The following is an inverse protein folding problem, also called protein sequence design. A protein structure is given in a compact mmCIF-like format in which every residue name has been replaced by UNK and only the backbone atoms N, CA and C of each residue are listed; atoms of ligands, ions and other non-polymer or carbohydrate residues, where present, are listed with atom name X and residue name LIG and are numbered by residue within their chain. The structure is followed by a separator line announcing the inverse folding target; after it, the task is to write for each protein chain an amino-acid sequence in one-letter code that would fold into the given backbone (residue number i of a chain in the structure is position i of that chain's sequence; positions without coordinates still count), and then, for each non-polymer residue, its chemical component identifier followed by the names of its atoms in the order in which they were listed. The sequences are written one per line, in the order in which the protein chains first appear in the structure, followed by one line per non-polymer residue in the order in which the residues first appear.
data_IF_453095194930
#
_entry.id   IF_453095194930
#
_cell.length_a   1.000
_cell.length_b   1.000
_cell.length_c   1.000
_cell.angle_alpha   90.00
_cell.angle_beta   90.00
_cell.angle_gamma   90.00
#
_symmetry.space_group_name_H-M   'P 1'
#
loop_
_entity.id
_entity.type
_entity.pdbx_description
1 polymer ?
#
# COMPACT_ATOMS: atom_id res chain seq x y z
N UNK A 1 -5.01 19.08 -28.37
CA UNK A 1 -5.99 19.20 -27.35
C UNK A 1 -6.50 19.91 -26.83
N UNK A 2 -7.74 21.07 -26.72
CA UNK A 2 -7.80 22.38 -26.09
C UNK A 2 -7.65 21.90 -24.59
N UNK A 3 -7.39 23.08 -23.80
CA UNK A 3 -7.22 22.82 -22.20
C UNK A 3 -8.42 22.88 -21.63
N UNK A 4 -9.65 23.33 -22.41
CA UNK A 4 -11.20 23.25 -21.85
C UNK A 4 -11.75 21.65 -21.98
N UNK A 5 -10.94 20.75 -23.44
CA UNK A 5 -11.32 19.59 -23.21
C UNK A 5 -10.58 18.80 -22.03
N UNK A 6 -9.41 19.23 -21.83
CA UNK A 6 -8.68 18.91 -20.46
C UNK A 6 -9.57 18.95 -19.14
N UNK A 7 -10.21 20.05 -18.63
CA UNK A 7 -10.52 20.55 -17.78
C UNK A 7 -11.89 20.02 -17.52
N UNK A 8 -12.30 19.66 -18.70
CA UNK A 8 -14.15 19.03 -18.48
C UNK A 8 -14.06 17.47 -18.38
N UNK A 9 -12.64 16.71 -18.64
CA UNK A 9 -12.09 15.38 -18.39
C UNK A 9 -11.84 15.24 -16.78
N UNK A 10 -10.85 15.96 -16.16
CA UNK A 10 -10.35 15.95 -15.37
C UNK A 10 -11.03 16.41 -13.53
N UNK A 11 -11.93 17.46 -13.69
CA UNK A 11 -12.69 17.87 -12.67
C UNK A 11 -13.66 17.31 -11.84
N UNK A 12 -14.52 16.46 -12.59
CA UNK A 12 -15.17 15.15 -11.46
C UNK A 12 -14.26 14.13 -10.98
N UNK A 13 -13.05 13.77 -11.09
CA UNK A 13 -12.11 13.01 -10.85
C UNK A 13 -11.42 13.29 -9.62
N UNK A 14 -11.05 14.66 -10.04
CA UNK A 14 -9.69 15.40 -8.97
C UNK A 14 -10.14 15.14 -7.10
N UNK A 15 -11.56 15.68 -7.30
CA UNK A 15 -11.97 15.95 -5.77
C UNK A 15 -11.55 14.60 -4.60
N UNK A 16 -11.22 13.29 -5.70
CA UNK A 16 -11.13 12.18 -4.78
C UNK A 16 -9.70 12.26 -3.89
N UNK A 17 -8.63 13.11 -4.80
CA UNK A 17 -7.24 13.17 -4.08
C UNK A 17 -7.99 13.88 -2.53
N UNK A 18 -8.46 14.72 -2.45
CA UNK A 18 -9.21 15.40 -1.09
C UNK A 18 -8.87 14.12 0.17
N UNK A 19 -9.20 12.82 -0.20
CA UNK A 19 -8.85 12.21 0.57
C UNK A 19 -8.04 11.79 1.01
N UNK A 20 -6.43 11.89 0.77
CA UNK A 20 -5.29 11.83 0.88
C UNK A 20 -5.14 12.81 1.91
N UNK A 21 -5.67 14.49 2.18
CA UNK A 21 -5.80 15.11 3.47
C UNK A 21 -6.27 14.53 4.35
N UNK A 22 -7.91 13.91 4.47
CA UNK A 22 -8.29 13.46 5.38
C UNK A 22 -7.60 11.86 5.80
N UNK A 23 -7.23 11.60 5.09
CA UNK A 23 -6.08 10.04 5.52
C UNK A 23 -5.07 10.19 6.16
N UNK A 24 -4.17 11.82 5.74
CA UNK A 24 -3.09 11.96 6.52
C UNK A 24 -2.76 12.51 7.63
N UNK A 25 -3.85 13.64 7.82
CA UNK A 25 -4.44 14.17 9.11
C UNK A 25 -5.11 12.70 10.41
N UNK A 26 -5.43 11.98 9.71
CA UNK A 26 -5.99 10.69 10.60
C UNK A 26 -5.01 9.83 10.95
N UNK A 27 -4.08 9.51 9.97
CA UNK A 27 -3.01 8.53 10.01
C UNK A 27 -2.04 9.06 11.22
N UNK A 28 -1.29 9.92 10.90
CA UNK A 28 -1.02 11.04 11.80
C UNK A 28 -1.19 10.92 13.13
N UNK A 29 -2.36 11.78 12.93
CA UNK A 29 -2.74 11.86 14.21
C UNK A 29 -3.18 10.03 15.27
N UNK A 30 -3.20 8.94 14.63
CA UNK A 30 -2.91 7.94 15.00
C UNK A 30 -1.62 7.42 15.50
N UNK A 31 -0.87 7.95 15.20
CA UNK A 31 0.58 7.51 15.51
C UNK A 31 1.34 7.83 16.73
N UNK A 32 0.54 9.51 16.12
CA UNK A 32 0.60 10.50 17.72
C UNK A 32 -0.05 10.41 19.47
N UNK A 33 -1.51 9.11 19.08
CA UNK A 33 -1.82 9.16 20.09
C UNK A 33 -1.72 7.43 20.76
N UNK A 34 -1.45 6.75 19.98
CA UNK A 34 -0.98 5.44 19.67
C UNK A 34 0.41 4.90 20.10
N UNK A 35 1.05 5.45 21.35
CA UNK A 35 2.51 5.30 21.73
C UNK A 35 2.58 3.94 21.95
N UNK A 36 1.74 3.57 22.50
CA UNK A 36 2.12 1.91 22.99
C UNK A 36 1.06 1.48 22.78
N UNK A 37 1.09 -0.05 21.94
CA UNK A 37 -0.07 -0.55 21.18
C UNK A 37 -0.48 -1.40 22.38
N UNK A 38 -1.42 -2.09 22.41
CA UNK A 38 -2.04 -3.11 23.11
C UNK A 38 -1.79 -4.65 22.57
N UNK A 39 -1.15 -4.85 21.57
CA UNK A 39 -1.39 -5.50 21.01
C UNK A 39 -0.11 -5.59 20.07
N UNK A 40 1.10 -6.61 20.58
CA UNK A 40 2.15 -6.76 19.66
C UNK A 40 1.97 -8.20 18.92
N UNK A 41 1.94 -8.03 17.24
CA UNK A 41 1.79 -9.21 16.44
C UNK A 41 3.23 -9.54 16.28
N UNK A 42 2.71 -11.06 16.00
CA UNK A 42 4.53 -11.88 15.67
C UNK A 42 3.52 -13.52 14.94
N UNK A 43 4.46 -13.80 14.29
CA UNK A 43 4.25 -15.12 14.12
C UNK A 43 5.82 -16.03 13.64
N UNK A 44 5.79 -16.97 14.14
CA UNK A 44 7.07 -17.85 14.05
C UNK A 44 7.64 -17.66 12.34
N UNK A 45 6.67 -17.16 11.74
CA UNK A 45 7.55 -17.12 10.29
C UNK A 45 8.37 -16.17 10.21
N UNK A 46 7.96 -15.22 10.89
CA UNK A 46 8.98 -13.59 11.26
C UNK A 46 10.13 -13.91 11.43
N UNK A 47 10.65 -15.02 12.68
CA UNK A 47 11.79 -15.06 12.91
C UNK A 47 12.22 -16.01 11.88
N UNK A 48 11.96 -16.41 10.63
CA UNK A 48 13.19 -17.50 9.59
C UNK A 48 13.20 -16.06 8.65
N UNK A 49 12.46 -15.15 8.58
CA UNK A 49 12.88 -14.34 7.72
C UNK A 49 13.81 -12.99 8.43
N UNK A 50 14.61 -13.39 7.35
CA UNK A 50 16.15 -12.11 8.10
C UNK A 50 15.61 -10.94 7.40
N UNK A 51 16.33 -9.72 8.38
CA UNK A 51 16.33 -8.70 8.55
C UNK A 51 17.53 -7.76 6.77
N UNK A 52 16.76 -7.98 6.00
CA UNK A 52 17.79 -6.83 4.98
C UNK A 52 17.49 -4.91 4.79
N UNK A 53 18.11 -4.51 4.88
CA UNK A 53 18.04 -3.33 5.03
C UNK A 53 17.97 -2.84 3.29
N UNK A 54 18.70 -3.67 2.13
CA UNK A 54 18.53 -3.06 1.04
C UNK A 54 17.13 -4.02 0.30
N UNK A 55 16.07 -4.03 0.67
CA UNK A 55 14.68 -3.98 0.55
C UNK A 55 14.17 -2.82 1.09
N UNK A 56 14.89 -1.79 1.56
CA UNK A 56 14.01 -0.31 1.61
C UNK A 56 14.19 0.40 0.62
N UNK A 57 15.05 0.05 -0.75
CA UNK A 57 14.34 0.59 -1.88
C UNK A 57 13.54 -0.34 -2.85
N UNK A 58 12.77 -1.12 -2.88
CA UNK A 58 11.49 -1.53 -3.06
C UNK A 58 10.61 -0.99 -2.14
N UNK A 59 10.55 -0.92 -1.05
CA UNK A 59 9.77 -0.45 0.34
C UNK A 59 9.89 1.02 -0.46
N UNK A 60 10.29 1.78 -0.99
CA UNK A 60 10.16 3.15 -0.70
C UNK A 60 9.86 3.19 -2.29
N UNK A 61 10.00 2.20 -2.92
CA UNK A 61 9.10 1.89 -4.09
C UNK A 61 8.15 2.17 -4.33
N UNK A 62 6.72 1.94 -3.42
CA UNK A 62 5.50 1.74 -3.07
C UNK A 62 5.54 3.01 -3.29
N UNK A 63 5.73 4.67 -2.84
CA UNK A 63 5.35 5.78 -3.95
C UNK A 63 4.90 5.97 -5.36
N UNK A 64 6.18 5.38 -5.61
CA UNK A 64 6.15 5.56 -7.22
C UNK A 64 5.34 4.84 -7.76
N UNK A 65 5.03 3.29 -7.39
CA UNK A 65 3.87 2.50 -7.71
C UNK A 65 2.45 3.44 -7.55
N UNK A 66 2.38 4.16 -6.44
CA UNK A 66 0.87 4.61 -6.56
C UNK A 66 1.05 6.09 -6.96
N UNK A 67 2.08 6.66 -7.01
CA UNK A 67 1.79 7.71 -7.79
C UNK A 67 2.06 7.42 -9.35
N UNK A 68 2.35 6.95 -9.93
CA UNK A 68 2.62 6.64 -11.16
C UNK A 68 1.10 5.44 -11.64
N UNK A 69 0.65 4.70 -11.10
CA UNK A 69 -0.50 4.16 -11.46
C UNK A 69 -1.47 4.79 -11.06
N UNK A 70 -1.49 5.83 -10.09
CA UNK A 70 -3.09 6.64 -10.11
C UNK A 70 -2.80 7.50 -11.33
N UNK A 71 -1.45 8.79 -11.52
CA UNK A 71 -1.23 9.26 -12.38
C UNK A 71 -1.81 8.76 -14.09
N UNK A 72 -1.26 7.51 -14.27
CA UNK A 72 -1.48 7.01 -15.37
C UNK A 72 -3.17 6.53 -15.40
N UNK A 73 -3.69 5.69 -15.00
CA UNK A 73 -4.94 5.72 -14.52
C UNK A 73 -5.83 6.79 -15.04
N UNK A 74 -5.41 7.98 -14.35
CA UNK A 74 -6.49 9.17 -14.08
C UNK A 74 -6.30 10.00 -15.68
N UNK A 75 -5.11 9.95 -16.38
CA UNK A 75 -5.03 9.92 -17.34
C UNK A 75 -5.35 9.32 -18.65
N UNK A 76 -5.35 7.91 -18.70
CA UNK A 76 -5.72 7.28 -19.82
C UNK A 76 -7.26 6.02 -19.54
N UNK A 77 -7.48 6.02 -18.30
CA UNK A 77 -8.88 5.65 -18.05
C UNK A 77 -9.21 5.77 -16.38
N UNK A 78 -10.06 6.97 -17.11
CA UNK A 78 -11.18 7.51 -15.75
C UNK A 78 -11.65 6.52 -14.95
N UNK A 79 -12.35 5.73 -15.68
CA UNK A 79 -13.68 4.67 -15.48
C UNK A 79 -12.68 3.48 -14.04
N UNK A 80 -11.38 3.07 -14.59
CA UNK A 80 -10.81 2.38 -13.94
C UNK A 80 -9.76 3.28 -12.57
N UNK A 81 -9.79 4.57 -12.91
CA UNK A 81 -9.27 5.07 -11.80
C UNK A 81 -10.30 5.33 -10.67
N UNK A 82 -11.38 5.15 -10.46
CA UNK A 82 -12.36 5.48 -10.34
C UNK A 82 -13.09 4.19 -9.56
N UNK A 83 -12.59 3.24 -10.32
CA UNK A 83 -12.71 1.68 -9.11
C UNK A 83 -11.30 1.78 -8.04
N UNK A 84 -10.07 1.98 -8.87
CA UNK A 84 -8.68 2.53 -7.86
C UNK A 84 -8.85 3.02 -6.66
N UNK A 85 -9.61 4.31 -6.75
CA UNK A 85 -9.95 5.51 -5.40
C UNK A 85 -10.97 4.55 -4.40
N UNK A 86 -12.02 3.96 -4.95
CA UNK A 86 -12.85 3.46 -4.33
C UNK A 86 -11.98 2.24 -3.43
N UNK A 87 -11.56 1.57 -4.00
CA UNK A 87 -11.30 0.32 -3.46
C UNK A 87 -10.09 0.36 -2.54
N UNK A 88 -9.12 1.26 -2.71
CA UNK A 88 -8.12 1.78 -2.12
C UNK A 88 -8.08 2.54 -0.83
N UNK A 89 -9.16 3.06 -1.36
CA UNK A 89 -9.20 4.19 -0.28
C UNK A 89 -10.36 3.92 0.72
N UNK A 90 -11.10 2.75 0.35
CA UNK A 90 -11.91 2.41 1.18
C UNK A 90 -11.37 1.27 2.50
N UNK A 91 -10.10 0.36 1.76
CA UNK A 91 -9.51 -0.21 2.32
C UNK A 91 -8.71 0.38 3.29
N UNK A 92 -7.77 1.31 2.90
CA UNK A 92 -6.85 1.87 3.90
C UNK A 92 -7.80 2.81 5.40
N UNK A 93 -9.28 3.44 4.25
CA UNK A 93 -10.23 3.84 5.88
C UNK A 93 -10.84 2.63 6.48
N UNK A 94 -10.76 1.03 6.22
CA UNK A 94 -10.73 0.35 6.84
C UNK A 94 -9.71 -0.45 8.01
N UNK A 95 -8.58 -0.11 7.25
CA UNK A 95 -7.20 -0.64 8.15
C UNK A 95 -7.26 1.22 9.13
N UNK A 96 -7.39 1.84 8.92
CA UNK A 96 -7.61 3.09 10.19
C UNK A 96 -8.31 2.96 11.39
N UNK A 97 -9.69 2.17 10.62
CA UNK A 97 -10.24 2.17 11.56
C UNK A 97 -9.96 0.77 12.71
N UNK A 98 -9.08 0.09 11.92
CA UNK A 98 -8.68 -1.19 12.63
C UNK A 98 -7.59 -0.91 13.57
N UNK A 99 -6.95 0.17 13.24
CA UNK A 99 -5.68 0.97 14.10
C UNK A 99 -6.77 1.03 15.57
N UNK A 100 -7.64 2.28 15.16
CA UNK A 100 -8.37 2.93 16.60
C UNK A 100 -8.82 1.76 17.14
N UNK A 101 -9.42 0.46 16.41
CA UNK A 101 -10.20 -0.44 17.99
C UNK A 101 -9.20 -1.20 18.39
N UNK A 102 -8.15 -1.81 17.86
CA UNK A 102 -7.00 -2.87 17.79
C UNK A 102 -6.12 -2.13 17.91
N UNK A 103 -5.60 -1.03 18.74
CA UNK A 103 -4.54 -0.72 18.47
C UNK A 103 -3.05 -1.60 19.09
N UNK A 104 -2.45 -1.97 17.34
CA UNK A 104 -1.57 -2.87 17.15
C UNK A 104 0.29 -2.22 16.87
N UNK A 105 1.21 -3.40 17.17
CA UNK A 105 2.57 -2.83 16.82
C UNK A 105 3.45 -4.21 16.81
N UNK A 106 4.48 -4.24 16.36
CA UNK A 106 5.58 -5.10 16.27
C UNK A 106 7.07 -4.72 17.39
N UNK A 107 7.25 -5.58 17.51
CA UNK A 107 9.00 -5.65 17.92
C UNK A 107 9.81 -6.75 17.25
N UNK A 108 9.71 -6.43 16.12
CA UNK A 108 10.96 -6.89 15.17
C UNK A 108 12.04 -6.60 14.66
N UNK A 109 11.73 -4.86 14.94
CA UNK A 109 12.91 -4.45 14.45
C UNK A 109 14.26 -4.92 15.36
N UNK A 110 15.32 -5.07 14.61
CA UNK A 110 17.03 -5.38 15.23
C UNK A 110 17.76 -4.07 15.83
N UNK A 111 18.02 -4.49 17.16
CA UNK A 111 19.07 -3.30 17.42
C UNK A 111 19.99 -2.85 16.10
N UNK A 112 20.51 -1.71 15.99
CA UNK A 112 20.55 -1.32 15.31
C UNK A 112 22.66 -1.59 15.32
N UNK A 113 23.05 -1.54 16.66
CA UNK A 113 24.25 -2.00 17.29
C UNK A 113 24.79 -3.35 17.39
N UNK A 114 23.38 -4.27 16.93
CA UNK A 114 23.77 -5.68 16.69
C UNK A 114 23.99 -5.83 15.67
N UNK A 115 23.90 -5.07 14.49
CA UNK A 115 24.20 -5.46 12.84
C UNK A 115 25.55 -5.52 12.48
N UNK A 116 26.02 -4.98 13.37
CA UNK A 116 27.67 -4.77 12.81
C UNK A 116 28.06 -4.38 11.32
N UNK A 117 27.26 -3.64 10.98
CA UNK A 117 27.47 -2.94 9.50
C UNK A 117 27.03 -1.71 9.19
N UNK A 118 27.47 -0.56 8.61
CA UNK A 118 27.09 0.48 8.50
C UNK A 118 26.64 0.82 6.53
N UNK A 119 25.92 1.03 6.50
CA UNK A 119 26.00 1.41 4.46
C UNK A 119 24.46 2.03 4.63
N UNK A 120 24.33 3.38 3.05
CA UNK A 120 23.59 4.01 3.30
C UNK A 120 21.62 3.08 3.27
N UNK A 121 21.62 2.07 2.27
CA UNK A 121 20.35 1.37 2.75
C UNK A 121 19.84 1.38 4.56
N UNK A 122 20.68 1.31 5.35
CA UNK A 122 20.96 1.01 6.79
C UNK A 122 20.58 2.38 7.37
N UNK A 123 21.34 3.51 6.95
CA UNK A 123 21.17 5.16 7.10
C UNK A 123 19.60 5.23 6.59
N UNK A 124 19.10 4.68 5.62
CA UNK A 124 17.60 5.05 5.20
C UNK A 124 16.59 4.46 6.24
N UNK A 125 17.12 3.17 6.36
CA UNK A 125 16.19 2.67 7.39
C UNK A 125 16.02 2.98 8.73
N UNK A 126 17.00 3.86 9.14
CA UNK A 126 17.21 4.31 10.67
C UNK A 126 16.03 5.55 10.24
N UNK A 127 16.28 6.05 9.75
CA UNK A 127 15.24 7.46 9.11
C UNK A 127 14.00 7.25 9.39
N UNK A 128 13.66 5.72 8.56
CA UNK A 128 12.02 5.61 8.38
C UNK A 128 11.16 5.30 9.88
N UNK A 129 12.40 4.29 10.56
CA UNK A 129 12.11 4.07 11.69
C UNK A 129 12.26 4.72 12.77
N UNK A 130 12.63 6.28 12.60
CA UNK A 130 12.52 7.46 13.50
C UNK A 130 11.22 8.39 12.84
N UNK A 131 10.86 8.04 11.53
CA UNK A 131 10.09 9.12 10.93
C UNK A 131 8.35 8.24 11.05
N UNK A 132 8.58 6.81 11.13
CA UNK A 132 7.53 5.70 11.27
C UNK A 132 7.60 5.04 12.73
N UNK A 133 6.76 4.91 13.56
CA UNK A 133 6.68 3.89 15.12
C UNK A 133 6.14 2.43 13.89
N UNK A 134 7.05 1.39 15.69
CA UNK A 134 6.25 -0.05 14.95
C UNK A 134 4.88 0.09 15.63
N UNK A 135 3.83 0.78 15.02
CA UNK A 135 2.52 0.72 15.65
C UNK A 135 1.75 0.26 14.89
N UNK A 136 0.38 0.62 14.70
CA UNK A 136 -0.82 0.75 13.45
C UNK A 136 0.00 -0.13 12.09
N UNK A 137 0.29 -1.55 12.40
CA UNK A 137 0.66 -1.96 11.26
C UNK A 137 0.24 -2.92 10.86
N UNK A 138 -1.38 -3.75 10.96
CA UNK A 138 -2.12 -4.99 11.03
C UNK A 138 -3.77 -3.78 10.59
N UNK A 139 -4.07 -4.50 9.76
CA UNK A 139 -3.87 -4.75 7.93
C UNK A 139 -2.42 -3.61 7.49
N UNK A 140 -1.56 -4.47 6.78
CA UNK A 140 -0.64 -3.63 6.14
C UNK A 140 -1.25 -2.89 4.90
N UNK A 141 -1.60 -1.50 4.80
CA UNK A 141 -1.61 -0.23 4.03
C UNK A 141 -0.79 -0.50 2.66
N UNK A 142 0.44 -1.06 3.05
CA UNK A 142 1.32 -0.95 1.94
C UNK A 142 0.93 -2.07 1.45
N UNK A 143 0.57 -3.23 1.59
CA UNK A 143 -0.21 -4.27 1.10
C UNK A 143 -1.35 -4.17 0.19
N UNK A 144 -1.72 -4.16 1.35
CA UNK A 144 -3.40 -3.07 0.44
C UNK A 144 -4.02 -3.03 -0.69
N UNK A 145 -2.94 -1.27 -0.67
CA UNK A 145 -2.93 -0.34 -1.54
C UNK A 145 -2.47 -1.10 -2.85
N UNK A 146 -0.88 -1.72 -2.88
CA UNK A 146 0.15 -2.54 -3.63
C UNK A 146 -1.11 -3.64 -4.76
N UNK A 147 -1.79 -4.43 -3.69
CA UNK A 147 -2.62 -4.97 -4.64
C UNK A 147 -3.44 -4.51 -5.40
N UNK A 148 -4.16 -3.37 -4.44
CA UNK A 148 -5.20 -2.54 -5.25
C UNK A 148 -5.07 -1.90 -6.65
N UNK A 149 -3.52 -1.40 -6.22
CA UNK A 149 -3.12 -0.74 -7.59
C UNK A 149 -2.75 -1.81 -8.96
N UNK A 150 -2.07 -2.65 -8.22
CA UNK A 150 -1.49 -4.10 -9.46
C UNK A 150 -3.45 -4.77 -10.26
N UNK A 151 -4.18 -4.32 -9.30
CA UNK A 151 -5.61 -5.34 -9.63
C UNK A 151 -6.06 -4.14 -10.80
N UNK A 152 -6.20 -2.70 -10.33
CA UNK A 152 -6.51 -1.72 -11.02
C UNK A 152 -5.82 -1.86 -12.21
N UNK A 153 -4.40 -1.44 -12.37
CA UNK A 153 -3.61 -1.58 -13.66
C UNK A 153 -4.24 -2.93 -14.24
N UNK A 154 -3.93 -3.99 -13.81
CA UNK A 154 -4.62 -5.33 -15.18
C UNK A 154 -5.64 -5.09 -15.78
N UNK A 155 -6.37 -4.65 -14.55
CA UNK A 155 -7.73 -4.05 -15.37
C UNK A 155 -8.13 -2.66 -16.57
N UNK A 156 -7.27 -2.55 -16.69
CA UNK A 156 -7.11 -1.37 -17.01
C UNK A 156 -7.05 -1.01 -18.58
N UNK A 157 -7.34 -0.34 -19.62
CA UNK A 157 -7.12 -0.04 -21.08
C UNK A 157 -5.27 -0.12 -21.20
N UNK A 158 -4.89 -0.03 -20.32
CA UNK A 158 -3.44 0.00 -19.88
C UNK A 158 -2.54 -1.10 -20.50
N UNK A 159 -2.86 -2.07 -19.76
CA UNK A 159 -3.01 -3.15 -19.54
C UNK A 159 -3.85 -4.20 -20.89
N UNK A 160 -4.66 -3.85 -21.26
CA UNK A 160 -5.04 -4.97 -22.05
C UNK A 160 -4.68 -5.29 -23.14
N UNK A 161 -4.55 -6.34 -24.02
CA UNK A 161 -3.98 -7.32 -24.98
C UNK A 161 -2.47 -7.31 -24.24
N UNK A 162 -1.92 -6.88 -23.16
CA UNK A 162 -0.66 -6.97 -22.56
C UNK A 162 -0.37 -7.78 -21.41
N UNK A 163 -0.16 -8.91 -21.25
CA UNK A 163 -0.06 -10.08 -20.46
C UNK A 163 1.11 -9.17 -19.33
N UNK A 164 2.81 -9.44 -20.51
CA UNK A 164 3.93 -9.03 -19.42
C UNK A 164 3.21 -7.58 -18.62
N UNK A 165 2.95 -6.53 -19.17
CA UNK A 165 2.46 -5.18 -18.26
C UNK A 165 1.34 -5.22 -17.08
N UNK A 166 1.09 -6.67 -17.11
CA UNK A 166 0.37 -7.03 -15.69
C UNK A 166 0.67 -7.85 -14.66
N UNK A 167 1.87 -8.36 -15.64
CA UNK A 167 2.83 -9.73 -14.52
C UNK A 167 3.80 -8.87 -13.86
N UNK A 168 4.31 -7.75 -14.93
CA UNK A 168 5.01 -6.61 -14.12
C UNK A 168 4.17 -5.90 -12.91
N UNK A 169 3.43 -5.14 -13.18
CA UNK A 169 2.51 -4.86 -11.86
C UNK A 169 2.43 -5.75 -10.76
N UNK A 170 1.63 -6.65 -10.42
CA UNK A 170 1.99 -7.88 -9.70
C UNK A 170 3.18 -7.76 -9.18
N UNK A 171 3.98 -7.97 -10.13
CA UNK A 171 5.62 -9.03 -9.77
C UNK A 171 6.07 -7.37 -8.71
N UNK A 172 5.66 -6.60 -9.20
CA UNK A 172 6.16 -4.80 -8.66
C UNK A 172 5.30 -5.15 -6.77
N UNK A 173 4.35 -5.21 -6.92
CA UNK A 173 3.60 -5.06 -5.69
C UNK A 173 3.58 -6.21 -4.88
N UNK A 174 4.01 -7.49 -5.25
CA UNK A 174 4.24 -8.44 -5.11
C UNK A 174 5.85 -8.29 -3.69
N UNK A 175 6.96 -7.34 -4.75
CA UNK A 175 8.38 -7.10 -4.03
C UNK A 175 7.77 -6.07 -3.10
N UNK A 176 7.36 -4.93 -3.38
CA UNK A 176 6.68 -4.17 -2.03
C UNK A 176 6.21 -5.07 -0.90
N UNK A 177 5.73 -6.09 -0.98
CA UNK A 177 5.00 -6.99 0.05
C UNK A 177 6.09 -7.42 0.74
N UNK A 178 6.85 -8.19 0.34
CA UNK A 178 8.04 -8.81 0.46
C UNK A 178 9.27 -8.06 1.14
N UNK A 179 9.28 -6.67 0.53
CA UNK A 179 9.77 -5.97 1.46
C UNK A 179 9.48 -5.08 2.82
N UNK A 180 8.22 -5.32 3.27
CA UNK A 180 7.54 -4.89 4.22
C UNK A 180 8.58 -5.66 5.32
N UNK A 181 8.12 -7.03 5.14
CA UNK A 181 9.07 -7.92 5.63
C UNK A 181 10.29 -8.01 6.35
N UNK A 182 11.10 -8.11 5.07
CA UNK A 182 12.64 -8.03 5.10
C UNK A 182 13.07 -6.64 5.91
N UNK A 183 12.35 -5.87 5.90
CA UNK A 183 12.81 -4.49 6.45
C UNK A 183 12.25 -4.15 8.09
N UNK A 184 11.65 -5.10 8.41
CA UNK A 184 10.77 -5.82 9.47
C UNK A 184 9.57 -4.77 9.79
N UNK A 185 9.14 -4.21 8.96
CA UNK A 185 8.32 -2.80 8.81
C UNK A 185 6.82 -3.59 9.21
N UNK A 186 6.20 -5.05 8.45
CA UNK A 186 5.82 -5.79 8.95
C UNK A 186 5.82 -6.91 9.31
N UNK A 187 4.80 -7.65 9.82
CA UNK A 187 4.69 -9.31 10.21
C UNK A 187 3.91 -9.72 8.84
N UNK A 188 4.31 -10.93 8.63
CA UNK A 188 3.34 -12.12 7.89
C UNK A 188 1.84 -12.15 7.92
N UNK A 189 1.34 -11.86 9.07
CA UNK A 189 -0.09 -11.60 9.77
C UNK A 189 -0.82 -10.34 8.84
N UNK A 190 0.16 -9.34 9.05
CA UNK A 190 0.38 -7.83 8.56
C UNK A 190 -0.11 -7.71 7.00
N UNK A 191 0.73 -8.09 6.57
CA UNK A 191 0.69 -8.66 4.59
C UNK A 191 -0.22 -9.34 4.17
N UNK A 192 -0.79 -10.63 5.19
CA UNK A 192 -1.59 -11.28 4.68
C UNK A 192 -3.48 -10.91 5.24
N UNK A 193 -3.36 -9.91 6.56
CA UNK A 193 -4.71 -9.45 6.40
C UNK A 193 -4.79 -8.09 5.73
N UNK A 194 -3.29 -7.29 4.97
CA UNK A 194 -3.87 -6.72 4.47
C UNK A 194 -4.42 -6.48 2.51
N UNK A 195 -3.68 -7.92 2.12
CA UNK A 195 -3.80 -8.04 1.22
C UNK A 195 -5.25 -8.83 1.33
N UNK A 196 -5.90 -9.52 2.12
CA UNK A 196 -7.22 -9.87 2.45
C UNK A 196 -8.46 -9.24 2.21
N UNK A 197 -8.23 -7.78 2.97
CA UNK A 197 -8.34 -6.51 2.48
C UNK A 197 -8.53 -5.94 1.08
N UNK A 198 -7.72 -6.54 0.24
CA UNK A 198 -7.47 -6.00 -1.22
C UNK A 198 -8.63 -6.71 -1.93
N UNK A 199 -8.28 -7.97 -1.42
CA UNK A 199 -9.02 -9.14 -2.40
C UNK A 199 -10.47 -8.86 -2.02
N UNK A 200 -11.28 -8.57 -1.27
CA UNK A 200 -12.31 -8.33 -1.18
C UNK A 200 -13.26 -7.65 -1.77
N UNK A 201 -12.71 -6.55 -2.61
CA UNK A 201 -12.84 -5.83 -3.43
C UNK A 201 -13.10 -6.78 -5.14
N UNK A 202 -12.31 -7.39 -5.11
CA UNK A 202 -12.14 -8.01 -6.54
C UNK A 202 -13.30 -8.72 -6.96
N UNK A 203 -14.47 -9.24 -6.53
CA UNK A 203 -15.47 -9.85 -6.80
C UNK A 203 -16.51 -8.92 -6.93
N UNK A 204 -16.63 -7.81 -5.96
CA UNK A 204 -17.17 -6.84 -6.50
C UNK A 204 -17.25 -5.92 -7.74
N UNK A 205 -15.70 -5.07 -7.39
CA UNK A 205 -15.67 -3.95 -8.69
C UNK A 205 -15.43 -4.45 -9.76
N UNK A 206 -14.35 -5.55 -9.68
CA UNK A 206 -13.69 -6.03 -11.07
C UNK A 206 -14.56 -6.96 -11.74
N UNK A 207 -15.81 -7.81 -11.66
CA UNK A 207 -16.19 -8.82 -12.13
C UNK A 207 -16.56 -8.31 -13.74
N UNK A 208 -16.47 -9.02 -14.24
CA UNK A 208 -16.63 -9.29 -15.68
C UNK A 208 -18.45 -8.75 -15.54
N UNK A 209 -18.92 -7.95 -16.44
CA UNK A 209 -19.70 -7.55 -16.84
C UNK A 209 -20.70 -9.21 -17.31
N UNK A 210 -21.35 -9.66 -16.54
CA UNK A 210 -22.11 -10.52 -17.03
C UNK A 210 -23.09 -10.10 -18.32
N UNK A 211 -22.50 -10.73 -19.66
CA UNK A 211 -23.52 -10.80 -20.85
C UNK A 211 -25.33 -11.09 -20.36
N UNK A 212 -25.75 -10.25 -20.65
CA UNK A 212 -26.97 -10.63 -20.53
C UNK A 212 -27.56 -11.00 -21.43
N UNK A 213 -27.82 -12.15 -22.11
CA UNK A 213 -28.38 -13.17 -23.16
C UNK A 213 -29.30 -13.39 -22.78
#
# INVERSE_FOLDING_TARGET
MKLDQLRSRCRPHLWYQLYWVVYLIWFFWLDLAITAPKYILHSPLDDLIPFNEWFVIPYCSWFLLLAGVTAALWWCDTATYDKLCLTMFSGMTFCLIVYMILPNGLELRPAVETLGRDNPALRIMQMLWKADAAVNVCPSIHCQSSACMAMAFSHSKLAEGKPMRKVLAWAWAALICLSTVFTKQHSVIDVACGLAVAFVWLPVVYRPARALH
#
